data_IF_158609015887
#
_entry.id   IF_158609015887
#
_cell.length_a   1.000
_cell.length_b   1.000
_cell.length_c   1.000
_cell.angle_alpha   90.00
_cell.angle_beta   90.00
_cell.angle_gamma   90.00
#
_symmetry.space_group_name_H-M   'P 1'
#
loop_
_entity.id
_entity.type
_entity.pdbx_description
1 polymer ?
#
# COMPACT_ATOMS: atom_id res chain seq x y z
N UNK A 1 5.85 -9.21 -9.07
CA UNK A 1 5.33 -8.24 -8.55
C UNK A 1 5.69 -8.07 -7.24
N UNK A 2 4.85 -9.10 -6.18
CA UNK A 2 5.16 -9.10 -5.04
C UNK A 2 6.71 -9.50 -4.30
N UNK A 3 7.33 -10.24 -5.02
CA UNK A 3 8.51 -11.06 -4.64
C UNK A 3 9.36 -9.99 -4.52
N UNK A 4 9.31 -8.98 -4.92
CA UNK A 4 11.02 -7.95 -5.30
C UNK A 4 10.41 -7.53 -3.90
N UNK A 5 9.55 -7.61 -3.28
CA UNK A 5 9.35 -6.32 -2.15
C UNK A 5 9.59 -7.59 -0.97
N UNK A 6 9.65 -8.68 -1.21
CA UNK A 6 10.42 -9.48 -0.31
C UNK A 6 11.95 -9.29 0.66
N UNK A 7 12.68 -8.99 -0.33
CA UNK A 7 13.95 -8.42 0.30
C UNK A 7 14.22 -7.10 0.84
N UNK A 8 13.19 -6.07 1.01
CA UNK A 8 13.37 -4.98 1.83
C UNK A 8 12.74 -5.01 2.79
N UNK A 9 12.07 -5.97 3.55
CA UNK A 9 11.54 -5.75 4.35
C UNK A 9 11.92 -7.16 5.98
N UNK A 10 11.69 -6.70 6.87
CA UNK A 10 12.23 -7.69 8.19
C UNK A 10 11.11 -8.58 8.43
N UNK A 11 10.19 -8.68 8.29
CA UNK A 11 8.63 -10.03 8.12
C UNK A 11 8.71 -10.04 7.02
N UNK A 12 8.85 -10.49 5.93
CA UNK A 12 8.56 -10.18 4.33
C UNK A 12 6.77 -11.40 4.18
N UNK A 13 7.03 -12.05 4.89
CA UNK A 13 5.67 -13.09 4.33
C UNK A 13 4.56 -12.79 5.39
N UNK A 14 5.08 -11.87 6.18
CA UNK A 14 3.69 -10.87 7.24
C UNK A 14 3.32 -9.70 5.80
N UNK A 15 4.33 -8.58 5.85
CA UNK A 15 4.24 -7.70 4.84
C UNK A 15 3.40 -8.41 3.25
N UNK A 16 3.69 -9.40 2.61
CA UNK A 16 3.26 -9.82 1.75
C UNK A 16 1.67 -10.33 1.76
N UNK A 17 1.70 -11.45 2.78
CA UNK A 17 0.44 -11.65 2.77
C UNK A 17 -1.29 -10.80 3.24
N UNK A 18 -0.37 -9.74 4.13
CA UNK A 18 -1.32 -8.69 4.45
C UNK A 18 -1.58 -7.67 3.36
N UNK A 19 -1.00 -6.94 2.58
CA UNK A 19 -0.82 -7.05 1.12
C UNK A 19 -1.59 -7.45 -0.03
N UNK A 20 -1.44 -8.32 -0.20
CA UNK A 20 -2.54 -9.65 -0.80
C UNK A 20 -3.95 -9.76 -0.64
N UNK A 21 -4.07 -9.60 0.99
CA UNK A 21 -5.46 -9.74 1.55
C UNK A 21 -6.15 -8.00 1.01
N UNK A 22 -5.59 -7.00 1.32
CA UNK A 22 -6.10 -5.94 1.37
C UNK A 22 -5.94 -5.10 -0.17
N UNK A 23 -5.41 -5.66 -1.21
CA UNK A 23 -5.30 -5.61 -2.57
C UNK A 23 -6.47 -6.89 -3.46
N UNK A 24 -6.67 -7.64 -2.47
CA UNK A 24 -8.03 -8.70 -3.12
C UNK A 24 -8.72 -8.15 -2.78
N UNK A 25 -9.42 -7.67 -1.59
CA UNK A 25 -10.53 -6.74 -1.06
C UNK A 25 -10.88 -5.73 -2.17
N UNK A 26 -9.66 -5.04 -1.77
CA UNK A 26 -9.89 -3.31 -2.89
C UNK A 26 -9.28 -3.34 -4.16
N UNK A 27 -9.72 -3.58 -5.06
CA UNK A 27 -8.97 -3.57 -6.34
C UNK A 27 -8.57 -3.03 -7.11
N UNK A 28 -8.69 -1.46 -6.75
CA UNK A 28 -8.10 0.05 -7.48
C UNK A 28 -6.87 0.11 -6.37
N UNK A 29 -6.71 -0.52 -5.33
CA UNK A 29 -5.48 -0.74 -4.73
C UNK A 29 -4.53 -1.54 -5.52
N UNK A 30 -3.23 -0.48 -5.71
CA UNK A 30 -1.69 -1.21 -6.10
C UNK A 30 -0.51 -0.86 -5.43
N UNK A 31 0.20 -1.95 -5.51
CA UNK A 31 1.35 -1.90 -4.39
C UNK A 31 2.28 -1.40 -5.28
N UNK A 32 2.95 -0.08 -4.93
CA UNK A 32 3.69 0.61 -5.92
C UNK A 32 5.28 0.60 -4.62
N UNK A 33 6.19 0.49 -5.55
CA UNK A 33 7.50 1.17 -4.36
C UNK A 33 7.62 2.73 -5.14
N UNK A 34 8.15 3.22 -3.77
CA UNK A 34 8.27 5.34 -4.13
C UNK A 34 9.44 5.29 -2.87
N UNK A 35 10.15 6.73 -3.08
CA UNK A 35 11.23 7.12 -2.06
C UNK A 35 10.21 7.71 -1.09
N UNK A 36 10.40 7.02 0.41
CA UNK A 36 10.17 7.82 1.30
C UNK A 36 10.92 8.29 1.79
N UNK A 37 10.90 10.05 2.06
CA UNK A 37 11.41 10.83 3.06
C UNK A 37 11.45 10.37 4.62
N UNK A 38 12.24 10.40 5.17
CA UNK A 38 11.91 10.44 6.97
C UNK A 38 11.84 11.70 7.56
N UNK A 39 11.97 11.78 8.34
CA UNK A 39 11.70 13.07 9.74
C UNK A 39 13.43 13.09 9.66
N UNK A 40 14.13 12.74 9.62
CA UNK A 40 15.76 12.71 9.63
C UNK A 40 16.59 13.47 8.20
N UNK A 41 15.43 13.42 7.28
CA UNK A 41 16.40 13.68 5.94
C UNK A 41 16.55 12.64 4.83
N UNK A 42 16.97 11.63 5.44
CA UNK A 42 17.42 10.13 4.64
C UNK A 42 15.91 9.74 3.75
N UNK A 43 16.24 9.10 2.76
CA UNK A 43 15.35 8.72 1.69
C UNK A 43 15.19 7.16 1.78
N UNK A 44 14.13 6.30 1.48
CA UNK A 44 14.45 5.08 1.53
C UNK A 44 13.39 4.52 0.45
N UNK A 45 13.55 3.53 -0.69
CA UNK A 45 12.36 2.99 -1.21
C UNK A 45 11.60 1.89 -0.25
N UNK A 46 10.65 2.52 -0.17
CA UNK A 46 9.48 1.89 0.56
C UNK A 46 8.03 1.30 -0.30
N UNK A 47 7.63 -0.02 -0.10
CA UNK A 47 6.77 -0.05 -0.31
C UNK A 47 5.00 0.91 -0.23
N UNK A 48 4.21 1.33 -0.71
CA UNK A 48 2.90 1.75 -0.25
C UNK A 48 1.84 0.97 -1.31
N UNK A 49 0.57 1.48 -0.48
CA UNK A 49 -0.39 1.07 -1.55
C UNK A 49 -1.43 2.11 -2.19
N UNK A 50 -0.98 2.77 -3.44
CA UNK A 50 -1.71 3.41 -3.89
C UNK A 50 -2.96 3.46 -4.85
N UNK A 51 -3.99 3.79 -4.71
CA UNK A 51 -5.42 3.62 -5.65
C UNK A 51 -6.16 4.23 -4.42
N UNK A 52 -8.15 4.10 -4.95
CA UNK A 52 -8.84 4.55 -4.39
C UNK A 52 -9.42 3.36 -2.96
N UNK A 53 -10.54 3.37 -1.67
CA UNK A 53 -10.87 2.79 -1.16
C UNK A 53 -12.49 3.08 -1.19
N UNK A 54 -13.76 2.42 -1.52
CA UNK A 54 -14.84 2.79 -1.52
C UNK A 54 -14.99 3.64 0.23
N UNK A 55 -15.70 4.46 0.28
CA UNK A 55 -16.01 5.12 1.74
C UNK A 55 -17.30 5.84 1.51
N UNK A 56 -18.28 4.99 2.73
CA UNK A 56 -19.46 5.43 2.76
C UNK A 56 -19.73 7.07 3.42
N UNK A 57 -20.17 8.07 2.71
CA UNK A 57 -20.29 9.22 3.01
C UNK A 57 -21.52 9.94 2.55
N UNK A 58 -22.54 10.12 3.97
CA UNK A 58 -23.87 10.26 3.21
C UNK A 58 -24.89 10.02 2.82
N UNK A 59 -25.14 8.50 3.10
CA UNK A 59 -25.56 7.61 2.20
C UNK A 59 -25.54 7.15 1.01
N UNK A 60 -23.86 7.64 0.28
CA UNK A 60 -23.33 7.47 -1.14
C UNK A 60 -21.79 6.65 -0.78
N UNK A 61 -21.74 6.08 -1.77
CA UNK A 61 -20.36 5.35 -1.86
C UNK A 61 -19.67 6.61 -2.60
N UNK A 62 -18.27 6.80 -1.64
CA UNK A 62 -17.55 7.58 -2.89
C UNK A 62 -16.05 7.05 -2.56
N UNK A 63 -15.19 7.40 -4.08
CA UNK A 63 -14.05 6.77 -3.72
C UNK A 63 -12.86 8.18 -3.21
N UNK A 64 -12.22 7.24 -1.85
CA UNK A 64 -11.17 8.25 -1.32
C UNK A 64 -10.19 7.79 -1.70
N UNK A 65 -8.82 8.79 -1.48
CA UNK A 65 -7.98 8.11 -2.28
C UNK A 65 -6.92 7.41 -0.98
N UNK A 66 -6.09 6.13 -1.23
CA UNK A 66 -4.97 5.56 -0.75
C UNK A 66 -3.42 6.19 -0.97
N UNK A 67 -2.99 6.57 -0.23
CA UNK A 67 -1.22 6.65 -0.58
C UNK A 67 -0.31 6.09 0.87
#
# INVERSE_FOLDING_TARGET
LLRFFESLYKYRDLTVRETVNVITLYKDLKPVLDSYVFNDGSSRELMNLTGTIPVPYRGKCVCDLCF
#
